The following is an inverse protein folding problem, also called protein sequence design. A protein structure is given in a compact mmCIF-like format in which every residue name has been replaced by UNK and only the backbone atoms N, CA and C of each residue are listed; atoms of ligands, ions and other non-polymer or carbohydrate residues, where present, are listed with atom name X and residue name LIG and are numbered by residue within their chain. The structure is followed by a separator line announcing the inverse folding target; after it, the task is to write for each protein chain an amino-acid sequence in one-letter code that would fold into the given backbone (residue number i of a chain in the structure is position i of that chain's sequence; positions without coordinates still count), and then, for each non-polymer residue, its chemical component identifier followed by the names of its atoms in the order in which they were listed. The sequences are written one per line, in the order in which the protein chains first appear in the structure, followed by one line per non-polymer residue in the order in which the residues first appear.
data_IF_882756886154
#
_entry.id   IF_882756886154
#
_cell.length_a   1.000
_cell.length_b   1.000
_cell.length_c   1.000
_cell.angle_alpha   90.00
_cell.angle_beta   90.00
_cell.angle_gamma   90.00
#
_symmetry.space_group_name_H-M   'P 1'
#
loop_
_entity.id
_entity.type
_entity.pdbx_description
1 polymer ?
#
# COMPACT_ATOMS: atom_id res chain seq x y z
N UNK A 1 -3.73 6.83 34.18
CA UNK A 1 -4.41 7.73 33.05
C UNK A 1 -4.15 7.62 31.59
N UNK A 2 -5.50 6.79 30.98
CA UNK A 2 -5.07 6.46 29.59
C UNK A 2 -5.41 7.86 28.61
N UNK A 3 -3.99 7.96 27.98
CA UNK A 3 -4.27 8.83 27.21
C UNK A 3 -5.24 8.36 25.93
N UNK A 4 -6.40 9.46 25.90
CA UNK A 4 -6.89 9.71 24.73
C UNK A 4 -6.67 9.68 23.27
N UNK A 5 -6.51 8.57 22.55
CA UNK A 5 -5.94 8.31 21.19
C UNK A 5 -6.64 9.30 20.72
N UNK A 6 -6.10 10.76 20.00
CA UNK A 6 -6.81 11.92 19.61
C UNK A 6 -7.11 10.89 18.05
N UNK A 7 -8.59 10.79 18.12
CA UNK A 7 -9.13 10.19 17.16
C UNK A 7 -9.31 11.72 15.58
N UNK A 8 -7.84 11.09 14.65
CA UNK A 8 -8.01 12.08 13.78
C UNK A 8 -9.34 11.42 13.12
N UNK A 9 -10.80 11.55 12.94
CA UNK A 9 -11.80 11.60 11.88
C UNK A 9 -11.02 11.85 10.77
N UNK A 10 -10.15 10.81 9.89
CA UNK A 10 -9.72 10.97 8.59
C UNK A 10 -11.26 11.33 7.36
N UNK A 11 -10.55 11.63 6.54
CA UNK A 11 -11.68 11.93 5.26
C UNK A 11 -11.91 10.57 4.96
N UNK A 12 -11.97 9.68 5.73
CA UNK A 12 -12.65 7.93 5.22
C UNK A 12 -13.78 7.84 5.03
N UNK A 13 -15.10 8.97 5.18
CA UNK A 13 -16.34 8.99 4.76
C UNK A 13 -15.84 9.71 3.39
N UNK A 14 -15.17 10.39 2.50
CA UNK A 14 -14.71 10.31 1.71
C UNK A 14 -14.37 9.40 0.84
N UNK A 15 -13.64 8.56 1.21
CA UNK A 15 -12.99 6.97 0.58
C UNK A 15 -14.28 6.20 0.91
N UNK A 16 -14.53 5.86 1.59
CA UNK A 16 -16.24 5.04 1.60
C UNK A 16 -17.34 5.26 0.82
N UNK A 17 -16.96 6.48 0.25
CA UNK A 17 -17.87 6.66 -0.96
C UNK A 17 -17.87 6.74 -2.36
N UNK A 18 -16.56 6.15 -2.50
CA UNK A 18 -15.57 6.01 -3.70
C UNK A 18 -15.15 7.67 -4.20
N UNK A 19 -14.84 8.04 -3.36
CA UNK A 19 -14.38 9.84 -3.21
C UNK A 19 -13.27 9.27 -4.22
N UNK A 20 -12.97 10.13 -5.10
CA UNK A 20 -11.28 10.01 -5.72
C UNK A 20 -10.59 11.17 -4.73
N UNK A 21 -9.48 10.65 -4.63
CA UNK A 21 -8.55 11.33 -4.10
C UNK A 21 -6.92 11.20 -4.45
N UNK A 22 -6.10 12.23 -4.44
CA UNK A 22 -4.54 13.00 -5.13
C UNK A 22 -3.53 12.93 -4.05
N UNK A 23 -2.49 12.82 -4.60
CA UNK A 23 -1.04 12.70 -3.67
C UNK A 23 -1.19 14.22 -3.53
N UNK A 24 -0.72 14.09 -2.05
CA UNK A 24 -0.28 15.48 -1.55
C UNK A 24 0.69 16.65 -2.08
N UNK A 25 0.55 17.86 -1.68
CA UNK A 25 1.23 18.88 -1.97
C UNK A 25 2.58 19.00 -1.62
N UNK A 26 2.74 17.95 -0.77
CA UNK A 26 3.92 17.74 0.27
C UNK A 26 4.52 16.14 -0.23
N UNK A 27 3.99 15.64 -1.41
CA UNK A 27 4.60 14.54 -2.33
C UNK A 27 5.18 15.02 -3.48
N UNK A 28 4.92 16.55 -4.28
CA UNK A 28 5.44 17.42 -5.12
C UNK A 28 6.94 18.08 -4.58
N UNK A 29 6.63 18.66 -2.97
CA UNK A 29 7.91 19.23 -2.26
C UNK A 29 9.37 18.04 -2.40
N UNK A 30 8.76 16.89 -2.18
CA UNK A 30 9.59 16.34 -1.69
C UNK A 30 10.44 15.77 -2.99
N UNK A 31 9.36 15.49 -3.90
CA UNK A 31 10.63 15.47 -5.38
C UNK A 31 11.16 16.38 -5.50
N UNK A 32 10.60 17.63 -5.35
CA UNK A 32 11.88 18.49 -6.06
C UNK A 32 12.77 18.44 -5.26
N UNK A 33 12.91 18.83 -3.60
CA UNK A 33 14.00 18.08 -2.94
C UNK A 33 14.41 17.11 -2.84
N UNK A 34 13.99 15.95 -3.59
CA UNK A 34 14.95 15.20 -4.00
C UNK A 34 16.44 15.29 -5.31
N UNK A 35 15.44 16.17 -5.86
CA UNK A 35 16.20 16.54 -7.52
C UNK A 35 17.03 17.70 -7.28
N UNK A 36 17.12 18.76 -6.36
CA UNK A 36 18.13 19.15 -5.66
C UNK A 36 18.94 18.53 -5.20
N UNK A 37 18.84 17.53 -3.86
CA UNK A 37 19.67 17.27 -2.85
C UNK A 37 20.30 16.31 -3.87
N UNK A 38 19.85 15.67 -4.94
CA UNK A 38 20.89 14.78 -5.64
C UNK A 38 21.43 15.65 -6.44
N UNK A 39 21.36 16.55 -6.93
CA UNK A 39 21.85 17.31 -7.53
C UNK A 39 23.16 18.05 -6.91
N UNK A 40 22.89 18.22 -5.76
CA UNK A 40 24.03 18.71 -4.47
C UNK A 40 25.36 17.67 -4.18
N UNK A 41 24.20 16.98 -3.87
CA UNK A 41 25.21 15.29 -3.59
C UNK A 41 26.56 14.99 -4.96
N UNK A 42 25.83 15.11 -5.73
CA UNK A 42 26.77 14.73 -7.26
C UNK A 42 27.92 16.06 -7.22
N UNK A 43 27.67 16.92 -7.64
CA UNK A 43 28.10 18.10 -6.90
C UNK A 43 29.50 17.84 -5.99
N UNK A 44 28.77 17.47 -4.45
CA UNK A 44 30.00 17.10 -4.05
C UNK A 44 30.99 16.25 -4.64
N UNK A 45 30.17 14.89 -4.88
CA UNK A 45 30.66 14.10 -4.92
C UNK A 45 32.10 14.14 -5.88
N UNK A 46 31.69 14.90 -7.31
CA UNK A 46 32.28 14.71 -8.30
C UNK A 46 33.50 15.83 -8.15
N UNK A 47 33.47 16.73 -7.58
CA UNK A 47 34.19 17.90 -7.32
C UNK A 47 35.22 17.59 -5.58
N UNK A 48 34.54 17.15 -4.98
CA UNK A 48 35.35 16.54 -4.03
C UNK A 48 36.26 15.65 -4.41
N UNK A 49 35.84 14.39 -5.08
CA UNK A 49 36.87 13.30 -5.67
C UNK A 49 37.66 14.23 -6.09
N UNK A 50 37.70 15.46 -7.47
CA UNK A 50 38.29 15.82 -8.06
C UNK A 50 39.87 16.46 -7.42
N UNK A 51 38.91 16.95 -6.58
CA UNK A 51 39.81 18.15 -5.43
C UNK A 51 40.75 16.91 -4.54
N UNK A 52 40.19 15.83 -3.85
CA UNK A 52 40.89 15.19 -3.55
C UNK A 52 42.18 14.26 -3.85
N UNK A 53 41.89 13.88 -5.38
CA UNK A 53 43.22 13.48 -6.52
C UNK A 53 43.86 14.42 -6.46
N UNK A 54 43.77 15.46 -6.69
CA UNK A 54 44.67 17.00 -7.06
C UNK A 54 45.37 16.80 -5.76
N UNK A 55 44.86 16.96 -4.53
CA UNK A 55 45.33 17.25 -3.38
C UNK A 55 46.53 15.71 -3.10
N UNK A 56 46.07 14.72 -3.39
CA UNK A 56 47.22 13.31 -3.44
C UNK A 56 47.83 13.81 -4.37
N UNK A 57 48.23 14.16 -5.67
CA UNK A 57 49.25 14.39 -6.69
C UNK A 57 50.06 15.39 -6.15
N UNK A 58 49.95 16.15 -5.57
CA UNK A 58 50.74 17.82 -4.76
C UNK A 58 51.16 16.77 -3.37
N UNK A 59 50.67 15.59 -2.75
CA UNK A 59 50.92 15.29 -1.42
C UNK A 59 52.69 13.93 -2.04
N UNK A 60 52.28 13.40 -3.12
CA UNK A 60 53.08 12.93 -3.61
C UNK A 60 54.37 12.78 -4.46
N UNK A 61 53.81 14.31 -5.32
CA UNK A 61 55.11 14.95 -5.53
C UNK A 61 55.64 16.22 -4.93
N UNK A 62 55.13 16.46 -3.82
CA UNK A 62 56.41 17.12 -2.85
C UNK A 62 55.46 18.81 -3.23
N UNK A 63 54.99 19.11 -4.16
CA UNK A 63 54.29 20.28 -4.95
C UNK A 63 53.03 21.06 -4.70
N UNK A 64 52.93 22.10 -4.36
CA UNK A 64 51.47 22.53 -4.20
C UNK A 64 50.82 23.45 -4.97
N UNK A 65 51.33 23.12 -6.16
CA UNK A 65 50.75 23.72 -7.25
C UNK A 65 49.49 23.37 -8.04
N UNK A 66 49.18 22.36 -7.72
CA UNK A 66 48.22 21.31 -8.95
C UNK A 66 46.92 21.57 -8.04
N UNK A 67 46.28 21.67 -6.60
CA UNK A 67 45.40 22.60 -6.47
C UNK A 67 44.97 23.67 -6.44
N UNK A 68 46.33 24.26 -6.30
CA UNK A 68 46.00 26.16 -6.57
C UNK A 68 45.64 26.22 -7.69
N UNK A 69 46.34 25.63 -8.52
CA UNK A 69 46.07 26.14 -10.51
C UNK A 69 45.00 25.83 -10.40
N UNK A 70 44.25 24.59 -10.41
CA UNK A 70 42.84 24.13 -10.28
C UNK A 70 41.75 25.16 -9.92
N UNK A 71 41.87 25.77 -8.62
CA UNK A 71 41.16 26.44 -8.04
C UNK A 71 41.61 28.02 -8.84
N UNK A 72 41.98 28.94 -8.98
CA UNK A 72 42.45 29.70 -9.76
C UNK A 72 42.07 29.71 -11.32
N UNK A 73 42.41 28.63 -12.27
CA UNK A 73 41.99 28.65 -13.05
C UNK A 73 40.59 28.15 -13.96
N UNK A 74 40.24 26.65 -13.25
CA UNK A 74 38.99 26.04 -13.75
C UNK A 74 37.85 25.95 -12.71
N UNK A 75 38.12 26.29 -11.56
CA UNK A 75 37.15 26.45 -10.89
C UNK A 75 36.06 27.28 -11.17
N UNK A 76 35.66 27.75 -11.59
CA UNK A 76 34.65 28.84 -11.91
C UNK A 76 33.87 28.28 -13.19
N UNK A 77 34.66 27.69 -14.21
CA UNK A 77 34.49 27.15 -15.42
C UNK A 77 33.87 26.27 -15.19
N UNK A 78 34.26 25.48 -14.57
CA UNK A 78 33.54 23.89 -13.97
C UNK A 78 32.43 24.15 -13.65
N UNK A 79 32.40 25.02 -12.95
CA UNK A 79 31.19 24.85 -12.07
C UNK A 79 30.02 25.79 -12.48
N UNK A 80 30.43 26.44 -13.25
CA UNK A 80 29.13 26.98 -14.48
C UNK A 80 29.04 25.99 -15.27
N UNK A 81 29.66 25.52 -15.95
CA UNK A 81 28.98 24.33 -16.69
C UNK A 81 28.23 23.13 -16.43
N UNK A 82 29.01 22.49 -14.69
CA UNK A 82 28.02 21.82 -13.82
C UNK A 82 26.57 22.28 -13.52
N UNK A 83 26.45 23.69 -13.17
CA UNK A 83 25.08 23.80 -13.17
C UNK A 83 24.37 23.97 -14.27
N UNK A 84 24.76 24.70 -15.11
CA UNK A 84 23.98 24.64 -16.67
C UNK A 84 23.44 23.11 -17.11
N UNK A 85 24.61 22.20 -17.03
CA UNK A 85 24.19 20.85 -17.36
C UNK A 85 22.99 20.43 -16.06
N UNK A 86 23.29 20.22 -15.40
CA UNK A 86 22.14 19.94 -14.28
C UNK A 86 20.71 21.08 -14.47
N UNK A 87 20.87 22.32 -14.42
CA UNK A 87 19.39 22.82 -14.92
C UNK A 87 19.06 22.35 -16.36
N UNK A 88 19.43 21.57 -17.57
CA UNK A 88 18.58 21.15 -18.46
C UNK A 88 17.64 19.98 -18.22
N UNK A 89 18.03 19.12 -16.77
CA UNK A 89 17.62 17.85 -16.89
C UNK A 89 16.24 18.53 -15.43
N UNK A 90 16.69 19.26 -14.69
CA UNK A 90 16.04 20.13 -13.43
C UNK A 90 14.72 20.37 -13.84
N UNK A 91 14.91 21.94 -14.31
CA UNK A 91 13.88 22.56 -15.12
C UNK A 91 12.91 21.49 -15.32
N UNK A 92 13.00 20.88 -16.44
CA UNK A 92 11.91 19.72 -17.14
C UNK A 92 11.29 19.33 -15.79
N UNK A 93 11.88 18.52 -14.86
CA UNK A 93 11.34 18.14 -13.81
C UNK A 93 10.49 18.36 -12.82
N UNK A 94 11.36 19.59 -12.55
CA UNK A 94 10.27 20.70 -11.72
C UNK A 94 9.13 20.97 -12.44
N UNK A 95 8.95 21.46 -13.43
CA UNK A 95 7.71 21.77 -14.35
C UNK A 95 7.10 20.29 -14.95
N UNK A 96 7.59 18.94 -14.63
CA UNK A 96 6.77 18.13 -15.33
C UNK A 96 6.15 17.32 -14.06
N UNK A 97 6.42 17.55 -12.76
CA UNK A 97 5.99 17.09 -11.59
C UNK A 97 4.75 17.02 -11.00
N UNK A 98 4.70 18.34 -11.15
CA UNK A 98 3.27 18.92 -10.75
C UNK A 98 2.28 18.16 -12.07
N UNK A 99 2.03 18.25 -13.10
CA UNK A 99 1.30 17.67 -14.18
C UNK A 99 1.08 15.84 -13.93
N UNK A 100 2.53 15.59 -13.48
CA UNK A 100 2.33 14.16 -12.97
C UNK A 100 1.60 13.79 -12.68
N UNK A 101 1.48 14.71 -10.91
CA UNK A 101 0.74 14.27 -9.60
C UNK A 101 -0.43 14.44 -9.96
N UNK A 102 -1.04 15.89 -10.98
CA UNK A 102 -2.53 15.96 -11.13
C UNK A 102 -2.86 14.82 -12.12
N UNK A 103 -1.85 13.89 -12.70
CA UNK A 103 -2.83 12.70 -13.48
C UNK A 103 -2.84 11.50 -12.84
N UNK A 104 -2.12 11.74 -11.65
CA UNK A 104 -2.52 10.61 -10.63
C UNK A 104 -4.19 10.71 -9.45
N UNK A 105 -4.63 9.49 -9.73
CA UNK A 105 -5.95 9.42 -8.67
C UNK A 105 -6.09 8.20 -8.85
N UNK A 106 -6.37 8.05 -7.19
CA UNK A 106 -6.26 6.96 -6.14
C UNK A 106 -8.26 6.65 -5.38
N UNK A 107 -9.29 5.95 -5.57
CA UNK A 107 -10.08 5.79 -5.14
C UNK A 107 -10.32 3.85 -4.79
N UNK A 108 -11.29 4.22 -3.09
CA UNK A 108 -11.58 3.16 -2.49
C UNK A 108 -12.94 2.72 -2.63
N UNK A 109 -13.40 2.02 -3.14
CA UNK A 109 -14.45 1.42 -3.53
C UNK A 109 -15.02 0.75 -1.90
N UNK A 110 -15.56 1.20 -0.85
CA UNK A 110 -16.02 -0.17 0.05
C UNK A 110 -17.49 -0.11 -0.73
N UNK A 111 -17.96 -1.91 -0.29
CA UNK A 111 -19.06 -2.24 -0.52
C UNK A 111 -20.58 -1.73 -0.23
N UNK A 112 -20.88 -1.20 -1.45
CA UNK A 112 -22.86 -0.72 -1.58
C UNK A 112 -23.36 -1.40 -2.31
N UNK A 113 -24.12 -2.21 -1.56
CA UNK A 113 -24.97 -3.24 -2.64
C UNK A 113 -24.56 -3.86 -3.52
N UNK A 114 -24.74 -3.74 -4.89
CA UNK A 114 -24.59 -4.76 -5.74
C UNK A 114 -22.33 -4.68 -6.17
N UNK A 115 -22.08 -3.40 -5.69
CA UNK A 115 -20.29 -3.50 -6.44
C UNK A 115 -19.50 -4.34 -5.27
N UNK A 116 -18.44 -5.05 -6.12
CA UNK A 116 -18.05 -5.33 -5.41
C UNK A 116 -16.33 -4.49 -4.86
N UNK A 117 -16.10 -4.67 -3.51
CA UNK A 117 -15.51 -3.42 -3.10
C UNK A 117 -13.35 -3.22 -3.84
N UNK A 118 -13.18 -2.54 -4.34
CA UNK A 118 -11.90 -2.42 -5.27
C UNK A 118 -11.37 -1.17 -5.10
N UNK A 119 -10.51 -1.67 -5.20
CA UNK A 119 -8.96 -0.26 -5.01
C UNK A 119 -8.95 0.21 -6.64
N UNK A 120 -9.24 1.72 -7.21
CA UNK A 120 -9.38 2.04 -7.99
C UNK A 120 -7.78 2.91 -7.95
N UNK A 121 -7.07 2.49 -9.09
CA UNK A 121 -5.38 3.17 -9.63
C UNK A 121 -5.89 3.99 -10.60
N UNK A 122 -5.41 5.35 -11.10
CA UNK A 122 -4.79 5.81 -12.48
C UNK A 122 -3.58 6.78 -12.03
N UNK A 123 -2.61 6.17 -13.36
CA UNK A 123 -1.57 7.11 -13.49
C UNK A 123 -0.93 7.05 -14.47
N UNK A 124 -0.10 7.82 -14.55
CA UNK A 124 0.46 8.58 -15.91
C UNK A 124 -0.01 9.96 -16.50
N UNK A 125 0.79 10.45 -17.23
CA UNK A 125 0.40 11.48 -18.35
C UNK A 125 0.72 10.62 -19.88
N UNK A 126 1.38 10.68 -20.42
CA UNK A 126 1.20 10.04 -21.64
C UNK A 126 0.97 8.75 -21.82
N UNK A 127 1.33 8.01 -21.11
CA UNK A 127 1.10 6.44 -21.24
C UNK A 127 -0.04 5.99 -19.45
N UNK A 128 -1.41 6.50 -19.78
CA UNK A 128 -2.25 6.38 -18.55
C UNK A 128 -2.59 4.86 -18.47
N UNK A 129 -2.59 4.33 -17.21
CA UNK A 129 -2.73 3.15 -16.62
C UNK A 129 -3.84 2.91 -16.10
N UNK A 130 -4.98 2.51 -16.19
CA UNK A 130 -5.89 2.40 -15.08
C UNK A 130 -6.28 1.23 -14.38
N UNK A 131 -5.94 0.53 -12.90
CA UNK A 131 -6.03 -0.59 -12.23
C UNK A 131 -7.00 -0.58 -11.45
N UNK A 132 -8.05 -1.62 -11.38
CA UNK A 132 -8.66 -2.09 -10.47
C UNK A 132 -8.29 -3.18 -10.20
N UNK A 133 -8.32 -3.01 -8.34
CA UNK A 133 -7.92 -3.85 -7.26
C UNK A 133 -8.66 -4.68 -6.68
N UNK A 134 -9.91 -5.83 -7.07
CA UNK A 134 -10.71 -6.12 -6.14
C UNK A 134 -9.96 -6.95 -4.74
N UNK A 135 -10.72 -6.38 -3.73
CA UNK A 135 -10.48 -7.00 -2.11
C UNK A 135 -10.13 -8.78 -2.30
N UNK A 136 -10.78 -9.34 -3.35
CA UNK A 136 -10.83 -11.34 -3.34
C UNK A 136 -9.61 -10.96 -3.31
N UNK A 137 -8.44 -10.19 -3.75
CA UNK A 137 -7.21 -11.10 -4.72
C UNK A 137 -6.33 -10.57 -3.82
N UNK A 138 -6.42 -9.19 -3.21
CA UNK A 138 -5.57 -8.77 -1.88
C UNK A 138 -4.71 -9.98 -1.03
N UNK A 139 -3.66 -9.94 -0.51
CA UNK A 139 -3.13 -10.62 -0.04
C UNK A 139 -2.47 -9.97 1.38
N UNK A 140 -1.90 -8.91 1.17
CA UNK A 140 -1.23 -8.38 2.08
C UNK A 140 -1.39 -6.55 1.54
N UNK A 141 -1.36 -5.83 2.97
CA UNK A 141 -1.34 -4.27 2.71
C UNK A 141 -0.21 -4.24 3.58
N UNK A 142 0.87 -3.36 3.45
CA UNK A 142 1.41 -3.39 3.96
C UNK A 142 1.80 -1.44 4.15
N UNK A 143 1.83 -0.23 4.70
CA UNK A 143 2.56 1.08 4.82
C UNK A 143 3.91 1.39 5.28
N UNK A 144 4.26 2.42 4.15
CA UNK A 144 5.54 2.85 4.02
C UNK A 144 5.77 4.08 4.31
N UNK A 145 6.83 4.53 5.35
CA UNK A 145 7.47 5.99 5.14
C UNK A 145 8.69 5.95 5.10
N UNK A 146 9.49 6.38 3.96
CA UNK A 146 10.72 6.07 3.80
C UNK A 146 11.65 7.72 4.82
N UNK A 147 12.65 7.72 4.47
CA UNK A 147 13.39 8.94 5.14
C UNK A 147 12.79 9.97 5.16
N UNK A 148 12.64 10.35 3.50
CA UNK A 148 12.18 11.88 2.93
C UNK A 148 10.93 11.91 2.71
N UNK A 149 9.71 10.66 2.96
CA UNK A 149 8.70 10.47 2.92
C UNK A 149 8.46 11.31 4.86
N UNK A 150 8.63 10.53 5.92
CA UNK A 150 8.48 11.12 7.37
C UNK A 150 9.08 13.06 7.24
N UNK A 151 9.99 13.45 6.78
CA UNK A 151 10.59 14.87 6.59
C UNK A 151 9.32 15.63 6.17
N UNK A 152 8.70 15.48 5.17
CA UNK A 152 7.44 15.46 4.48
C UNK A 152 5.88 15.11 5.28
N UNK A 153 6.05 14.21 5.88
CA UNK A 153 4.51 13.83 6.65
C UNK A 153 3.70 13.33 5.53
N UNK A 154 4.23 12.61 4.60
CA UNK A 154 3.19 11.60 3.76
C UNK A 154 4.06 10.12 4.51
N UNK A 155 3.47 9.16 3.56
CA UNK A 155 3.83 7.87 3.18
C UNK A 155 3.10 7.38 1.90
N UNK A 156 2.95 6.10 1.61
CA UNK A 156 2.71 5.20 0.41
C UNK A 156 2.50 3.89 1.56
N UNK A 157 0.99 3.64 0.81
CA UNK A 157 0.36 1.99 0.78
C UNK A 157 0.65 1.28 0.00
N UNK A 158 1.01 -0.38 -0.01
CA UNK A 158 1.79 -0.89 -0.58
C UNK A 158 0.24 -2.30 -0.91
N UNK A 159 0.44 -2.43 -1.49
CA UNK A 159 -0.77 -3.86 -1.95
C UNK A 159 -0.54 -4.57 -3.18
N UNK A 160 0.01 -6.08 -2.10
CA UNK A 160 0.41 -7.38 -2.88
C UNK A 160 -1.36 -7.97 -3.21
N UNK A 161 -0.94 -8.78 -4.13
CA UNK A 161 -2.49 -9.81 -4.75
C UNK A 161 -1.32 -11.28 -5.07
N UNK A 162 -2.58 -12.35 -4.86
CA UNK A 162 -2.20 -13.22 -5.08
C UNK A 162 -1.66 -14.09 -6.28
N UNK A 163 -1.88 -13.27 -7.29
CA UNK A 163 -1.66 -13.24 -8.86
C UNK A 163 -0.38 -12.92 -8.98
N UNK A 164 0.82 -12.01 -8.35
CA UNK A 164 1.89 -11.52 -8.69
C UNK A 164 2.95 -11.57 -8.04
N UNK A 165 3.09 -13.12 -7.79
CA UNK A 165 4.15 -14.20 -6.67
C UNK A 165 5.05 -14.33 -7.93
N UNK A 166 5.94 -13.40 -9.37
CA UNK A 166 6.35 -13.95 -10.13
C UNK A 166 7.70 -13.14 -9.68
N UNK A 167 8.85 -13.78 -9.42
CA UNK A 167 10.20 -13.08 -9.54
C UNK A 167 10.52 -11.57 -8.96
N UNK A 168 9.78 -10.36 -8.49
CA UNK A 168 10.10 -9.34 -7.89
C UNK A 168 9.35 -9.70 -6.75
N UNK A 169 9.90 -8.76 -6.17
CA UNK A 169 9.43 -8.62 -4.57
C UNK A 169 8.70 -7.60 -4.43
N UNK A 170 8.48 -7.10 -5.68
CA UNK A 170 7.77 -5.73 -5.00
C UNK A 170 6.02 -5.38 -5.32
N UNK A 171 5.24 -4.38 -4.54
CA UNK A 171 4.02 -5.01 -4.61
C UNK A 171 3.44 -4.62 -5.82
N UNK A 172 2.05 -5.30 -6.26
CA UNK A 172 1.49 -4.82 -7.53
C UNK A 172 0.90 -3.67 -7.62
N UNK A 173 0.73 -2.87 -6.70
CA UNK A 173 0.60 -1.91 -6.86
C UNK A 173 0.49 -0.74 -5.66
N UNK A 174 0.95 0.37 -5.85
CA UNK A 174 1.53 1.77 -4.52
C UNK A 174 0.68 2.90 -4.87
N UNK A 175 0.38 2.86 -3.52
CA UNK A 175 -0.93 4.28 -3.54
C UNK A 175 0.45 5.33 -2.54
N UNK A 176 1.19 6.37 -3.15
CA UNK A 176 2.44 7.11 -3.24
C UNK A 176 1.64 8.46 -2.61
N UNK A 177 2.25 9.01 -1.57
CA UNK A 177 2.08 10.68 -1.73
C UNK A 177 0.86 11.02 -0.73
N UNK A 178 0.55 9.78 0.19
CA UNK A 178 -0.30 10.42 1.15
C UNK A 178 -0.37 10.66 2.12
N UNK A 179 -0.85 11.66 2.86
CA UNK A 179 -0.79 12.31 4.12
C UNK A 179 -1.53 11.28 5.53
N UNK A 180 -2.76 10.99 4.97
CA UNK A 180 -3.36 9.94 5.96
C UNK A 180 -3.18 8.60 5.62
N UNK A 181 -2.16 7.77 5.38
CA UNK A 181 -1.63 6.47 4.80
C UNK A 181 -1.74 5.81 5.73
N UNK A 182 -1.64 5.87 6.88
CA UNK A 182 -2.18 4.87 7.88
C UNK A 182 -3.59 4.81 8.44
N UNK A 183 -4.40 5.87 8.54
CA UNK A 183 -5.80 5.82 8.35
C UNK A 183 -6.41 5.14 7.28
N UNK A 184 -6.07 5.24 5.90
CA UNK A 184 -6.39 4.79 4.90
C UNK A 184 -5.66 3.31 5.14
N UNK A 185 -5.05 2.98 5.26
CA UNK A 185 -4.59 1.27 5.65
C UNK A 185 -5.49 0.53 6.51
N UNK A 186 -5.63 1.22 7.58
CA UNK A 186 -6.09 0.73 8.87
C UNK A 186 -8.05 0.41 8.09
N UNK A 187 -8.12 1.55 7.37
CA UNK A 187 -9.66 1.43 6.50
C UNK A 187 -9.91 0.53 5.85
N UNK A 188 -8.74 0.37 4.75
CA UNK A 188 -8.64 -1.25 3.70
C UNK A 188 -8.77 -1.73 4.36
N UNK A 189 -8.21 -2.30 5.40
CA UNK A 189 -7.90 -3.66 6.22
C UNK A 189 -9.18 -3.84 6.67
N UNK A 190 -10.00 -3.13 8.06
CA UNK A 190 -11.43 -3.04 8.21
C UNK A 190 -12.38 -3.79 6.95
N UNK A 191 -12.31 -3.11 6.29
CA UNK A 191 -13.68 -3.16 5.07
C UNK A 191 -12.92 -4.96 4.44
N UNK A 192 -11.51 -5.04 4.05
CA UNK A 192 -10.77 -6.46 3.84
C UNK A 192 -11.02 -7.24 4.86
N UNK A 193 -11.51 -7.42 6.19
CA UNK A 193 -11.84 -8.05 7.19
C UNK A 193 -13.68 -8.46 7.06
N UNK A 194 -14.22 -7.45 6.90
CA UNK A 194 -15.53 -7.75 6.56
C UNK A 194 -16.12 -8.10 5.51
N UNK A 195 -15.03 -8.13 4.07
CA UNK A 195 -15.01 -9.09 3.34
C UNK A 195 -14.25 -10.19 2.79
N UNK A 196 -13.66 -10.87 3.49
CA UNK A 196 -13.48 -12.07 3.88
C UNK A 196 -13.60 -12.80 4.98
N UNK A 197 -14.08 -11.96 5.99
CA UNK A 197 -14.51 -12.85 7.33
C UNK A 197 -16.19 -12.53 7.27
N UNK A 198 -17.16 -12.96 6.94
CA UNK A 198 -18.76 -12.06 7.04
C UNK A 198 -18.94 -12.41 8.38
N UNK A 199 -18.61 -13.58 8.76
CA UNK A 199 -18.77 -14.68 9.91
C UNK A 199 -18.21 -13.96 11.01
N UNK A 200 -17.04 -13.09 11.34
CA UNK A 200 -16.09 -13.16 12.53
C UNK A 200 -16.99 -12.01 13.01
N UNK A 201 -17.24 -11.04 12.39
CA UNK A 201 -18.21 -9.78 12.41
C UNK A 201 -19.36 -9.96 13.00
N UNK A 202 -19.18 -10.42 14.69
CA UNK A 202 -20.29 -9.86 16.14
C UNK A 202 -21.74 -10.12 15.52
N UNK A 203 -22.14 -10.49 14.69
CA UNK A 203 -23.50 -11.35 14.91
C UNK A 203 -23.19 -12.87 15.34
N UNK A 204 -23.28 -12.67 16.99
CA UNK A 204 -23.88 -13.86 17.68
C UNK A 204 -24.09 -15.00 16.54
N UNK A 205 -23.50 -15.48 15.92
CA UNK A 205 -23.73 -16.59 15.51
C UNK A 205 -24.97 -17.50 16.12
N UNK A 206 -26.25 -16.74 16.08
CA UNK A 206 -27.43 -17.67 16.40
C UNK A 206 -27.54 -18.90 15.57
N UNK A 207 -26.71 -19.82 15.90
CA UNK A 207 -26.62 -20.89 15.57
C UNK A 207 -28.28 -21.06 15.41
N UNK A 208 -28.99 -21.73 14.11
CA UNK A 208 -30.29 -21.53 14.05
C UNK A 208 -30.53 -22.53 15.66
N UNK A 209 -31.30 -22.41 15.90
CA UNK A 209 -30.99 -22.93 17.56
C UNK A 209 -31.66 -24.08 17.33
N UNK A 210 -30.73 -25.32 17.71
CA UNK A 210 -30.79 -26.31 16.91
C UNK A 210 -32.11 -26.76 17.68
N UNK A 211 -33.07 -26.85 16.19
CA UNK A 211 -34.89 -27.45 16.35
C UNK A 211 -34.09 -28.70 16.80
N UNK A 212 -34.79 -28.85 17.52
CA UNK A 212 -34.05 -29.82 18.47
C UNK A 212 -34.48 -30.96 17.00
N UNK A 213 -33.18 -31.43 16.53
CA UNK A 213 -33.34 -32.73 15.81
C UNK A 213 -33.91 -33.53 16.87
N UNK A 214 -35.36 -33.57 16.48
CA UNK A 214 -35.84 -35.20 17.20
C UNK A 214 -35.40 -35.73 16.82
N UNK A 215 -34.81 -36.95 17.56
CA UNK A 215 -34.06 -38.01 17.19
C UNK A 215 -34.61 -38.69 16.62
N UNK A 216 -35.24 -38.44 15.25
CA UNK A 216 -35.83 -39.39 14.80
C UNK A 216 -35.49 -41.03 14.76
N UNK A 217 -34.09 -41.30 15.23
CA UNK A 217 -33.77 -42.85 15.51
C UNK A 217 -34.37 -42.77 16.60
N UNK A 218 -34.52 -42.30 18.03
CA UNK A 218 -35.58 -42.68 19.11
C UNK A 218 -36.74 -42.96 19.12
N UNK A 219 -37.46 -42.36 18.04
CA UNK A 219 -38.64 -42.71 17.51
C UNK A 219 -39.34 -43.67 17.27
N UNK A 220 -38.29 -43.79 15.75
CA UNK A 220 -38.22 -45.11 14.63
C UNK A 220 -37.73 -46.41 15.79
N UNK A 221 -36.81 -46.25 16.22
CA UNK A 221 -36.61 -48.00 17.57
C UNK A 221 -37.53 -48.11 18.21
N UNK A 222 -38.28 -47.37 18.96
CA UNK A 222 -39.45 -47.22 20.01
C UNK A 222 -40.41 -48.19 18.99
N UNK A 223 -40.72 -47.11 17.97
CA UNK A 223 -41.95 -47.96 16.81
C UNK A 223 -41.70 -48.97 16.15
N UNK A 224 -40.20 -49.68 15.94
CA UNK A 224 -39.82 -50.85 15.26
C UNK A 224 -39.84 -52.07 16.38
N UNK A 225 -39.55 -51.58 17.58
CA UNK A 225 -39.81 -52.29 18.45
C UNK A 225 -41.50 -52.85 19.05
N UNK A 226 -42.34 -52.05 18.36
CA UNK A 226 -43.34 -51.77 19.31
C UNK A 226 -44.57 -52.63 18.26
N UNK A 227 -43.85 -53.11 16.76
CA UNK A 227 -44.24 -53.37 15.42
C UNK A 227 -43.83 -54.92 15.60
N UNK A 228 -42.84 -55.35 16.04
CA UNK A 228 -41.87 -56.60 16.58
C UNK A 228 -42.65 -57.26 17.69
N UNK A 229 -42.68 -56.65 18.98
CA UNK A 229 -43.92 -57.22 20.08
C UNK A 229 -45.20 -57.69 19.20
N UNK A 230 -45.82 -56.88 18.64
CA UNK A 230 -46.78 -57.17 17.96
C UNK A 230 -47.07 -58.83 16.93
N UNK A 231 -45.67 -58.38 16.35
CA UNK A 231 -45.33 -59.38 14.79
C UNK A 231 -45.58 -61.00 15.86
N UNK A 232 -44.96 -60.77 17.20
CA UNK A 232 -44.47 -61.75 18.15
C UNK A 232 -46.08 -62.02 18.80
N UNK A 233 -46.59 -61.69 18.76
CA UNK A 233 -47.86 -62.18 19.77
C UNK A 233 -48.73 -62.55 19.23
N UNK A 234 -48.44 -62.10 17.63
CA UNK A 234 -49.60 -62.94 16.59
C UNK A 234 -49.26 -64.01 16.33
N UNK A 235 -47.79 -64.20 16.72
CA UNK A 235 -47.28 -65.82 15.89
C UNK A 235 -47.69 -66.79 17.09
N UNK A 236 -47.67 -65.95 18.31
CA UNK A 236 -48.28 -66.84 19.31
C UNK A 236 -49.37 -67.41 19.76
N UNK A 237 -50.04 -66.66 19.46
CA UNK A 237 -51.74 -66.88 18.85
C UNK A 237 -52.30 -67.95 17.89
N UNK A 238 -51.25 -68.15 16.97
CA UNK A 238 -51.17 -69.11 16.13
C UNK A 238 -50.80 -70.34 16.37
N UNK A 239 -50.10 -70.58 17.25
CA UNK A 239 -49.33 -71.87 17.92
C UNK A 239 -50.28 -72.63 18.74
N UNK A 240 -51.32 -71.81 19.38
CA UNK A 240 -52.46 -72.44 20.47
C UNK A 240 -53.78 -72.82 19.46
#
# INVERSE_FOLDING_TARGET
MAGEGKVIKPPVENVASGKVFRPSKAFRNKMWFIGVFTAVVLWIIIFGSFALTLWLVDWITGSSTSVSSFFQYWWLTLNIWYWVITAIWLIPGVIIVPYYLRSIEYSVIAQSGETMPEIFVKKGIINITRKHVPFRTITNISSRAGLFDRLFGIGSIEVETAGYSGATTSAEEKLEGITFYEELRDFILRELRKFKDPYVTGTEVVLPEEDQIVRIDDNLEDEILSVLREIRDLLRRQKE
#
